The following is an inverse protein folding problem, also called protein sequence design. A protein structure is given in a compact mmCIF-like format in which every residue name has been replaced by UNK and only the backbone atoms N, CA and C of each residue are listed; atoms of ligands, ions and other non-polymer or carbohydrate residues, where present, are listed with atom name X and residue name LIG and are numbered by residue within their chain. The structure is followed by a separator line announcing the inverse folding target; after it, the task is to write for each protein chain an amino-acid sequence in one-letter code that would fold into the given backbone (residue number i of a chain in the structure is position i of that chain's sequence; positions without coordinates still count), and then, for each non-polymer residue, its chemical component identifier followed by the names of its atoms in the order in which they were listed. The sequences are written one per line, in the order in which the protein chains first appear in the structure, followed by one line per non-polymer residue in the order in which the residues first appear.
data_IF_697022530970
#
_entry.id   IF_697022530970
#
_cell.length_a   1.000
_cell.length_b   1.000
_cell.length_c   1.000
_cell.angle_alpha   90.00
_cell.angle_beta   90.00
_cell.angle_gamma   90.00
#
_symmetry.space_group_name_H-M   'P 1'
#
loop_
_entity.id
_entity.type
_entity.pdbx_description
1 polymer ?
#
# COMPACT_ATOMS: atom_id res chain seq x y z
N UNK A 1 -21.03 11.61 14.15
CA UNK A 1 -20.61 10.43 14.23
C UNK A 1 -20.10 11.02 15.51
N UNK A 2 -19.52 10.63 16.79
CA UNK A 2 -18.88 10.92 17.56
C UNK A 2 -17.33 10.56 17.48
N UNK A 3 -16.54 11.16 17.65
CA UNK A 3 -14.72 10.77 17.92
C UNK A 3 -14.58 9.51 18.30
N UNK A 4 -14.12 8.79 17.86
CA UNK A 4 -14.02 7.23 18.15
C UNK A 4 -13.08 7.45 18.65
N UNK A 5 -11.92 8.19 18.87
CA UNK A 5 -10.93 8.08 19.86
C UNK A 5 -9.60 7.80 19.29
N UNK A 6 -8.53 7.81 19.67
CA UNK A 6 -6.88 7.99 19.09
C UNK A 6 -6.95 6.53 19.44
N UNK A 7 -7.22 5.36 20.26
CA UNK A 7 -6.97 4.05 20.44
C UNK A 7 -7.68 3.52 19.13
N UNK A 8 -9.59 3.90 18.60
CA UNK A 8 -9.83 3.20 17.53
C UNK A 8 -8.57 3.24 16.59
N UNK A 9 -8.51 4.58 16.21
CA UNK A 9 -7.64 5.01 14.93
C UNK A 9 -6.33 4.49 14.94
N UNK A 10 -5.61 3.89 15.72
CA UNK A 10 -4.23 3.63 16.00
C UNK A 10 -4.77 2.07 15.53
N UNK A 11 -5.45 1.25 16.51
CA UNK A 11 -6.19 0.19 15.71
C UNK A 11 -6.71 -0.19 14.30
N UNK A 12 -7.23 1.11 13.82
CA UNK A 12 -7.05 0.62 12.37
C UNK A 12 -6.21 1.24 11.35
N UNK A 13 -5.49 1.37 11.81
CA UNK A 13 -4.23 1.44 10.85
C UNK A 13 -3.24 0.55 11.32
N UNK A 14 -3.13 0.02 12.34
CA UNK A 14 -2.88 -1.21 12.67
C UNK A 14 -3.23 -2.40 11.63
N UNK A 15 -4.57 -2.37 11.32
CA UNK A 15 -5.05 -3.42 10.46
C UNK A 15 -5.31 -3.25 8.95
N UNK A 16 -4.86 -1.88 8.44
CA UNK A 16 -4.82 -1.87 7.43
C UNK A 16 -3.56 -1.83 7.20
N UNK A 17 -2.71 -1.50 7.33
CA UNK A 17 -1.00 -1.42 7.07
C UNK A 17 -0.93 -3.26 7.43
N UNK A 18 -1.32 -3.85 8.39
CA UNK A 18 -1.34 -5.55 7.69
C UNK A 18 -2.01 -6.06 6.77
N UNK A 19 -3.12 -5.51 6.47
CA UNK A 19 -3.70 -6.40 5.32
C UNK A 19 -2.57 -5.48 3.98
N UNK A 20 -2.57 -4.61 4.20
CA UNK A 20 -1.44 -4.26 3.13
C UNK A 20 -0.52 -5.00 2.60
N UNK A 21 0.28 -5.28 4.08
CA UNK A 21 1.70 -6.41 3.67
C UNK A 21 1.08 -7.79 3.54
N UNK A 22 -0.34 -8.28 3.90
CA UNK A 22 -0.64 -9.36 3.53
C UNK A 22 -0.91 -9.43 1.93
N UNK A 23 -1.42 -8.88 1.39
CA UNK A 23 -1.86 -8.66 0.29
C UNK A 23 -0.36 -8.31 -0.42
N UNK A 24 0.67 -7.85 0.08
CA UNK A 24 2.13 -8.25 -0.81
C UNK A 24 2.78 -9.53 -0.96
N UNK A 25 2.66 -10.43 0.62
CA UNK A 25 2.80 -11.61 0.44
C UNK A 25 1.89 -12.36 -0.94
N UNK A 26 0.79 -12.22 -0.61
CA UNK A 26 0.06 -12.83 -1.81
C UNK A 26 -0.05 -12.39 -3.27
N UNK A 27 0.63 -11.07 -3.75
CA UNK A 27 0.92 -11.30 -5.24
C UNK A 27 2.19 -11.79 -5.03
N UNK A 28 3.58 -11.82 -4.04
CA UNK A 28 4.35 -12.42 -4.46
C UNK A 28 4.69 -13.23 -4.59
N UNK A 29 3.46 -14.27 -3.57
CA UNK A 29 3.79 -16.33 -3.69
C UNK A 29 2.75 -16.64 -4.56
N UNK A 30 1.51 -16.32 -4.51
CA UNK A 30 0.78 -16.63 -5.71
C UNK A 30 1.04 -16.99 -7.22
N UNK A 31 2.09 -15.77 -7.74
CA UNK A 31 2.26 -16.68 -9.41
C UNK A 31 3.30 -17.31 -9.21
N UNK A 32 4.11 -17.46 -8.01
CA UNK A 32 5.15 -18.77 -8.07
C UNK A 32 4.51 -20.46 -7.71
N UNK A 33 3.13 -20.32 -6.97
CA UNK A 33 2.61 -21.29 -6.11
C UNK A 33 2.38 -22.58 -6.91
N UNK A 34 3.09 -24.32 -7.04
CA UNK A 34 2.85 -25.00 -7.88
C UNK A 34 1.55 -25.82 -7.88
N UNK A 35 0.95 -25.34 -6.71
CA UNK A 35 -0.57 -25.72 -6.21
C UNK A 35 -1.88 -24.86 -6.72
N UNK A 36 -2.32 -24.10 -7.68
CA UNK A 36 -3.53 -23.02 -8.02
C UNK A 36 -4.51 -23.16 -6.99
N UNK A 37 -4.28 -21.85 -6.06
CA UNK A 37 -5.61 -21.88 -5.46
C UNK A 37 -4.69 -22.00 -3.80
N UNK A 38 -3.54 -22.19 -3.71
CA UNK A 38 -2.98 -22.52 -1.93
C UNK A 38 -2.54 -21.87 -1.64
N UNK A 39 -2.16 -20.00 -2.07
CA UNK A 39 -1.48 -19.00 -1.64
C UNK A 39 -3.10 -18.40 -1.32
N UNK A 40 -3.89 -18.12 -2.47
CA UNK A 40 -5.33 -17.24 -1.99
C UNK A 40 -5.91 -18.34 -0.72
N UNK A 41 -5.88 -19.29 -0.51
CA UNK A 41 -6.54 -20.04 0.53
C UNK A 41 -5.54 -19.65 2.20
N UNK A 42 -4.20 -19.66 1.93
CA UNK A 42 -3.41 -18.99 3.34
C UNK A 42 -4.24 -17.36 3.44
N UNK A 43 -3.75 -17.22 2.70
CA UNK A 43 -4.82 -15.63 2.43
C UNK A 43 -5.58 -15.11 3.31
N UNK A 44 -6.90 -16.04 2.56
CA UNK A 44 -8.24 -15.75 3.05
C UNK A 44 -8.04 -16.50 4.74
N UNK A 45 -7.30 -17.30 5.11
CA UNK A 45 -7.07 -18.21 6.70
C UNK A 45 -6.66 -16.28 7.25
N UNK A 46 -5.43 -15.97 6.81
CA UNK A 46 -4.83 -14.89 7.61
C UNK A 46 -5.80 -13.82 7.77
N UNK A 47 -6.07 -13.46 6.91
CA UNK A 47 -7.41 -12.53 6.99
C UNK A 47 -8.27 -12.70 8.30
N UNK A 48 -8.90 -13.86 8.30
CA UNK A 48 -9.78 -14.17 9.62
C UNK A 48 -9.03 -14.31 11.00
N UNK A 49 -8.09 -15.12 10.54
CA UNK A 49 -6.80 -14.35 12.12
C UNK A 49 -6.79 -13.18 12.61
N UNK A 50 -6.41 -11.99 11.29
CA UNK A 50 -5.98 -10.69 11.96
C UNK A 50 -6.90 -9.99 12.15
N UNK A 51 -8.40 -10.28 11.89
CA UNK A 51 -9.79 -10.01 12.12
C UNK A 51 -10.00 -10.43 13.75
N UNK A 52 -10.02 -11.62 13.59
CA UNK A 52 -10.20 -12.11 15.10
C UNK A 52 -9.26 -11.66 16.18
N UNK A 53 -7.86 -11.37 15.73
CA UNK A 53 -6.54 -10.94 16.53
C UNK A 53 -7.11 -9.79 16.96
N UNK A 54 -7.04 -8.50 15.68
CA UNK A 54 -7.98 -7.07 16.21
C UNK A 54 -8.75 -7.13 17.21
N UNK A 55 -10.03 -8.00 17.04
CA UNK A 55 -11.27 -7.77 17.81
C UNK A 55 -10.91 -8.61 19.10
N UNK A 56 -10.05 -9.36 19.43
CA UNK A 56 -10.23 -10.24 20.76
C UNK A 56 -9.23 -9.55 21.70
N UNK A 57 -7.86 -9.29 20.99
CA UNK A 57 -6.42 -8.54 21.85
C UNK A 57 -6.19 -7.85 21.39
N UNK A 58 -7.08 -6.38 19.94
CA UNK A 58 -6.08 -6.00 19.67
C UNK A 58 -4.91 -6.24 19.15
N UNK A 59 -3.82 -4.66 19.03
CA UNK A 59 -2.53 -4.62 18.43
C UNK A 59 -1.44 -5.35 18.93
N UNK A 60 -1.66 -6.21 20.26
CA UNK A 60 -1.07 -7.00 20.84
C UNK A 60 -0.95 -8.74 20.36
N UNK A 61 -2.41 -8.82 20.20
CA UNK A 61 -2.46 -10.38 19.71
C UNK A 61 -2.23 -9.95 18.17
N UNK A 62 -2.62 -9.07 17.04
CA UNK A 62 -2.07 -8.80 15.90
C UNK A 62 -0.76 -8.87 15.90
N UNK A 63 0.18 -8.50 16.37
CA UNK A 63 1.42 -8.78 16.55
C UNK A 63 2.49 -10.11 16.82
N UNK A 64 1.24 -11.19 17.57
CA UNK A 64 1.78 -12.20 17.88
C UNK A 64 1.60 -13.60 16.92
N UNK A 65 0.98 -13.05 15.99
CA UNK A 65 0.07 -13.83 14.56
C UNK A 65 1.05 -13.82 13.90
N UNK A 66 1.25 -12.41 13.58
CA UNK A 66 1.52 -12.38 12.12
C UNK A 66 3.12 -13.34 11.53
N UNK A 67 3.88 -13.06 12.81
CA UNK A 67 5.12 -14.12 12.29
C UNK A 67 5.14 -15.35 11.96
N UNK A 68 3.49 -16.50 12.62
CA UNK A 68 3.09 -17.70 12.22
C UNK A 68 2.44 -17.25 10.63
N UNK A 69 1.96 -16.42 10.45
CA UNK A 69 1.46 -15.89 9.17
C UNK A 69 2.28 -15.91 7.86
N UNK A 70 3.16 -14.92 8.42
CA UNK A 70 4.45 -15.09 7.46
C UNK A 70 5.08 -16.74 7.31
N UNK A 71 5.37 -17.41 8.10
CA UNK A 71 5.98 -18.68 7.56
C UNK A 71 4.70 -19.50 6.96
N UNK A 72 3.42 -19.54 7.27
CA UNK A 72 2.45 -20.07 6.25
C UNK A 72 2.70 -19.94 4.57
N UNK A 73 3.00 -18.77 4.17
CA UNK A 73 3.75 -17.70 3.07
C UNK A 73 4.71 -18.56 2.68
N UNK A 74 5.53 -18.60 3.06
CA UNK A 74 6.65 -19.44 3.26
C UNK A 74 7.10 -20.85 2.89
N UNK A 75 6.19 -21.57 3.23
CA UNK A 75 5.71 -22.97 3.13
C UNK A 75 5.29 -23.29 2.02
N UNK A 76 4.78 -22.44 1.53
CA UNK A 76 4.22 -23.18 -0.37
C UNK A 76 5.24 -23.16 -0.94
N UNK A 77 5.10 -24.45 -1.71
CA UNK A 77 5.93 -24.86 -2.42
C UNK A 77 6.08 -24.27 -4.08
N UNK A 78 6.82 -23.62 -4.19
CA UNK A 78 7.22 -22.22 -5.36
C UNK A 78 8.07 -22.71 -6.22
N UNK A 79 7.64 -22.59 -7.59
CA UNK A 79 8.46 -22.38 -8.98
C UNK A 79 9.26 -21.43 -9.53
N UNK A 80 10.38 -20.92 -8.86
CA UNK A 80 11.21 -19.80 -9.51
C UNK A 80 10.88 -19.49 -11.04
N UNK A 81 10.75 -18.51 -11.28
CA UNK A 81 10.57 -17.93 -12.63
C UNK A 81 10.69 -16.56 -12.90
N UNK A 82 11.39 -15.63 -13.80
CA UNK A 82 11.64 -14.76 -13.77
C UNK A 82 10.14 -14.24 -14.87
N UNK A 83 9.69 -13.14 -14.15
CA UNK A 83 8.64 -12.54 -14.38
C UNK A 83 8.34 -11.21 -14.55
N UNK A 84 7.83 -10.39 -15.86
CA UNK A 84 7.95 -8.71 -15.66
C UNK A 84 7.47 -8.71 -14.46
N UNK A 85 7.95 -7.74 -13.73
CA UNK A 85 7.00 -6.77 -12.30
C UNK A 85 6.67 -5.36 -13.32
N UNK A 86 5.22 -5.61 -12.81
CA UNK A 86 4.13 -4.62 -13.12
C UNK A 86 3.94 -3.94 -12.12
N UNK A 87 3.86 -2.52 -11.72
CA UNK A 87 3.11 -1.51 -10.92
C UNK A 87 2.08 -1.19 -11.01
N UNK A 88 1.14 -1.04 -10.10
CA UNK A 88 -0.34 -1.06 -10.33
C UNK A 88 -0.94 0.35 -9.60
N UNK A 89 -0.75 1.37 -10.10
CA UNK A 89 -1.24 3.10 -9.56
C UNK A 89 -2.66 3.37 -10.03
N UNK A 90 -2.89 4.38 -9.42
CA UNK A 90 -4.35 5.29 -9.99
C UNK A 90 -5.00 5.27 -8.71
N UNK A 91 -6.95 5.23 -9.16
CA UNK A 91 -7.71 6.02 -8.18
C UNK A 91 -7.90 4.72 -6.82
N UNK A 92 -7.82 4.73 -5.74
CA UNK A 92 -7.57 4.11 -4.43
C UNK A 92 -8.92 2.76 -4.30
N UNK A 93 -10.06 3.38 -4.91
CA UNK A 93 -10.94 2.46 -5.16
C UNK A 93 -11.06 1.57 -6.09
N UNK A 94 -10.86 2.02 -7.02
CA UNK A 94 -10.48 1.20 -8.16
C UNK A 94 -9.21 -0.06 -7.85
N UNK A 95 -8.15 0.53 -8.37
CA UNK A 95 -6.88 -0.35 -7.44
C UNK A 95 -6.92 -1.15 -5.68
N UNK A 96 -7.80 -1.16 -5.29
CA UNK A 96 -8.21 -2.23 -4.30
C UNK A 96 -9.41 -3.07 -4.32
N UNK A 97 -10.19 -2.98 -5.63
CA UNK A 97 -11.29 -4.11 -5.34
C UNK A 97 -11.36 -4.68 -6.99
N UNK A 98 -10.88 -5.80 -6.38
CA UNK A 98 -10.99 -6.47 -7.80
C UNK A 98 -11.58 -6.84 -8.69
N UNK A 99 -12.78 -6.86 -8.32
CA UNK A 99 -14.78 -6.32 -9.12
C UNK A 99 -14.59 -5.14 -9.68
N UNK A 100 -14.12 -4.35 -9.25
CA UNK A 100 -14.32 -2.94 -9.80
C UNK A 100 -12.95 -2.58 -11.07
N UNK A 101 -11.73 -3.42 -11.09
CA UNK A 101 -10.87 -2.93 -12.10
C UNK A 101 -10.88 -4.82 -12.65
N UNK A 102 -11.86 -5.86 -12.67
CA UNK A 102 -11.78 -6.89 -13.37
C UNK A 102 -10.87 -7.64 -13.20
N UNK A 103 -10.42 -7.89 -12.04
CA UNK A 103 -9.43 -8.43 -12.09
C UNK A 103 -8.02 -8.42 -12.11
N UNK A 104 -7.70 -7.21 -12.25
CA UNK A 104 -6.83 -7.04 -12.79
C UNK A 104 -5.00 -7.52 -12.21
N UNK A 105 -5.09 -7.61 -11.11
CA UNK A 105 -4.02 -8.20 -10.69
C UNK A 105 -3.82 -9.85 -11.64
N UNK A 106 -4.81 -10.56 -10.90
CA UNK A 106 -5.13 -12.17 -11.95
C UNK A 106 -4.88 -11.77 -13.45
N UNK A 107 -5.22 -10.59 -13.95
CA UNK A 107 -4.96 -10.81 -15.71
C UNK A 107 -3.23 -10.78 -15.53
N UNK A 108 -3.07 -9.50 -15.20
CA UNK A 108 -1.07 -9.86 -15.12
C UNK A 108 -0.50 -11.10 -14.46
N UNK A 109 -1.19 -11.79 -13.76
CA UNK A 109 -0.41 -13.45 -13.48
C UNK A 109 -0.58 -14.11 -14.58
N UNK A 110 -1.97 -14.11 -15.38
CA UNK A 110 -2.39 -14.87 -16.56
C UNK A 110 -1.61 -14.65 -17.21
N UNK A 111 -1.14 -13.46 -17.65
CA UNK A 111 -0.24 -13.33 -18.68
C UNK A 111 1.46 -13.54 -18.39
N UNK A 112 1.91 -13.66 -16.94
CA UNK A 112 3.25 -14.52 -16.94
C UNK A 112 4.09 -12.98 -16.23
N UNK A 113 3.07 -12.19 -15.83
CA UNK A 113 3.95 -11.28 -14.73
C UNK A 113 3.43 -11.27 -13.40
N UNK A 114 4.19 -10.42 -12.42
CA UNK A 114 4.14 -10.53 -11.03
C UNK A 114 3.33 -8.74 -10.78
N UNK A 115 2.55 -8.28 -10.29
CA UNK A 115 1.53 -7.29 -10.34
C UNK A 115 2.10 -6.75 -8.75
N UNK A 116 2.46 -5.35 -7.97
CA UNK A 116 2.27 -4.94 -7.12
C UNK A 116 1.96 -3.51 -7.18
N UNK A 117 0.76 -3.64 -6.27
CA UNK A 117 -0.62 -2.67 -6.19
C UNK A 117 0.41 -1.34 -4.97
N UNK A 118 -0.19 -0.52 -5.56
CA UNK A 118 0.18 0.70 -4.35
C UNK A 118 -1.00 0.86 -3.09
N UNK A 119 -0.39 0.42 -1.65
CA UNK A 119 -0.80 0.35 -0.93
C UNK A 119 -1.97 0.91 -0.46
N UNK A 120 -2.98 0.43 0.04
CA UNK A 120 -4.34 1.30 0.38
C UNK A 120 -3.62 2.52 1.80
N UNK A 121 -2.60 2.36 2.61
CA UNK A 121 -2.32 2.87 3.84
C UNK A 121 -1.54 4.29 2.81
N UNK A 122 -0.74 3.89 1.83
CA UNK A 122 -0.51 5.07 1.04
C UNK A 122 -1.09 6.63 1.09
N UNK A 123 -2.69 6.24 0.47
CA UNK A 123 -3.62 7.44 0.99
C UNK A 123 -3.66 8.20 2.20
N UNK A 124 -4.05 7.39 3.08
CA UNK A 124 -4.10 7.60 4.55
C UNK A 124 -2.86 8.41 5.16
N UNK A 125 -1.70 7.85 4.57
CA UNK A 125 -0.52 8.51 4.85
C UNK A 125 -0.30 9.72 4.34
N UNK A 126 -0.74 9.98 3.01
CA UNK A 126 -0.95 11.29 2.17
C UNK A 126 -2.20 12.16 3.16
N UNK A 127 -2.87 11.92 3.55
CA UNK A 127 -3.95 12.72 3.45
C UNK A 127 -3.74 13.10 5.43
N UNK A 128 -2.66 12.67 6.21
CA UNK A 128 -2.07 13.14 7.05
C UNK A 128 -0.99 14.13 6.70
N UNK A 129 -0.28 13.84 6.13
CA UNK A 129 0.75 14.83 5.18
C UNK A 129 0.20 15.89 4.78
N UNK A 130 -1.02 16.01 3.90
CA UNK A 130 -1.36 17.19 4.20
C UNK A 130 -1.77 17.69 5.29
N UNK A 131 -2.88 17.25 5.73
CA UNK A 131 -3.54 17.93 7.51
C UNK A 131 -1.93 18.45 8.51
N UNK A 132 -1.10 17.57 8.37
CA UNK A 132 0.16 18.45 8.89
C UNK A 132 0.38 19.65 8.06
N UNK A 133 0.84 20.08 6.89
CA UNK A 133 0.96 21.22 6.23
C UNK A 133 0.18 22.02 6.36
N UNK A 134 -1.51 21.57 6.15
CA UNK A 134 -2.79 22.49 6.44
C UNK A 134 -2.37 23.34 7.91
N UNK A 135 -2.42 22.46 8.96
CA UNK A 135 -2.15 22.98 10.04
C UNK A 135 -0.51 23.97 10.41
N UNK A 136 0.23 23.30 9.93
CA UNK A 136 1.00 24.71 9.93
C UNK A 136 0.67 25.69 9.05
N UNK A 137 0.32 25.81 7.98
CA UNK A 137 0.00 26.81 7.16
C UNK A 137 -0.87 27.96 7.70
N UNK A 138 -2.09 27.66 8.41
CA UNK A 138 -3.36 28.05 9.35
C UNK A 138 -2.27 28.85 10.70
N UNK A 139 -1.11 28.91 11.25
CA UNK A 139 -0.75 29.27 12.14
C UNK A 139 -1.07 28.25 13.47
N UNK A 140 -1.81 27.19 13.01
CA UNK A 140 -2.29 26.47 14.35
C UNK A 140 -1.43 25.59 15.27
N UNK A 141 -0.57 26.06 16.11
CA UNK A 141 0.90 25.18 16.33
C UNK A 141 0.36 24.35 17.34
N UNK A 142 -0.11 24.27 18.48
CA UNK A 142 -0.74 23.15 18.98
C UNK A 142 -1.52 22.28 18.23
N UNK A 143 -2.30 22.24 17.28
CA UNK A 143 -2.81 21.01 16.57
C UNK A 143 -1.37 20.79 15.46
N UNK A 144 -0.74 21.16 15.07
CA UNK A 144 0.46 20.82 14.37
C UNK A 144 1.54 19.85 15.15
N UNK A 145 1.50 20.38 16.49
CA UNK A 145 2.23 19.98 17.41
C UNK A 145 1.68 18.31 17.19
N UNK A 146 0.26 18.24 17.90
CA UNK A 146 -0.33 17.15 18.14
C UNK A 146 0.00 15.84 16.93
N UNK A 147 -0.44 16.82 15.76
CA UNK A 147 -0.05 16.19 14.59
C UNK A 147 0.99 15.21 14.24
N UNK A 148 2.20 16.35 14.44
CA UNK A 148 3.35 15.20 14.00
C UNK A 148 3.65 14.39 15.52
N UNK A 149 3.59 14.57 16.20
CA UNK A 149 3.72 13.71 17.41
C UNK A 149 2.23 12.56 16.67
N UNK A 150 1.72 12.66 16.55
CA UNK A 150 0.84 11.10 15.99
C UNK A 150 1.41 10.64 14.86
N UNK A 151 1.63 11.17 14.07
CA UNK A 151 2.93 10.84 12.60
C UNK A 151 3.70 10.03 13.10
N UNK A 152 4.82 10.56 14.03
CA UNK A 152 5.49 9.52 14.53
C UNK A 152 5.41 8.61 15.17
N UNK A 153 4.20 8.32 15.90
CA UNK A 153 3.64 7.01 16.30
C UNK A 153 3.63 6.47 15.46
N UNK A 154 2.41 6.79 14.40
CA UNK A 154 1.97 5.71 13.06
C UNK A 154 3.47 5.30 12.41
N UNK A 155 4.68 6.12 11.77
CA UNK A 155 5.89 5.58 11.58
C UNK A 155 6.41 4.66 12.58
N UNK A 156 6.67 4.88 13.45
CA UNK A 156 6.68 3.95 14.95
C UNK A 156 6.10 2.14 14.69
N UNK A 157 4.60 2.32 14.22
CA UNK A 157 3.95 1.22 14.27
C UNK A 157 3.71 0.71 12.80
N UNK A 158 4.11 1.67 11.84
CA UNK A 158 4.73 0.87 10.48
C UNK A 158 5.65 0.18 10.79
N UNK A 159 6.90 0.64 11.18
CA UNK A 159 7.87 -0.07 11.41
C UNK A 159 8.01 -1.15 11.88
N UNK A 160 7.17 -0.97 13.22
CA UNK A 160 6.64 -2.15 14.29
C UNK A 160 6.37 -3.59 13.43
N UNK A 161 5.44 -3.13 12.43
CA UNK A 161 4.53 -4.21 11.71
C UNK A 161 5.36 -4.87 10.90
N UNK A 162 6.16 -3.73 10.03
CA UNK A 162 7.37 -4.38 9.30
C UNK A 162 7.68 -4.98 9.24
N UNK A 163 8.55 -5.16 10.61
CA UNK A 163 9.36 -5.93 11.00
C UNK A 163 8.81 -7.47 11.31
N UNK A 164 7.62 -7.49 11.59
CA UNK A 164 7.09 -9.15 11.51
C UNK A 164 6.92 -10.04 10.15
N UNK A 165 6.85 -8.92 9.17
CA UNK A 165 7.10 -10.00 7.18
C UNK A 165 8.66 -9.71 7.15
N UNK A 166 9.25 -9.30 7.88
CA UNK A 166 10.95 -9.23 7.85
C UNK A 166 11.37 -10.74 6.75
N UNK A 167 10.77 -11.69 7.10
CA UNK A 167 11.25 -13.37 6.34
C UNK A 167 10.55 -13.33 5.05
N UNK A 168 9.58 -12.81 5.00
CA UNK A 168 8.56 -12.94 4.11
C UNK A 168 8.60 -12.09 3.06
N UNK A 169 9.44 -10.60 3.36
CA UNK A 169 9.13 -9.50 1.75
C UNK A 169 10.23 -9.17 2.13
N UNK A 170 10.68 -8.72 1.02
CA UNK A 170 12.38 -7.54 1.00
C UNK A 170 12.24 -6.67 1.09
N UNK A 171 13.34 -5.87 2.14
CA UNK A 171 13.42 -5.26 2.66
C UNK A 171 12.52 -3.61 1.60
N UNK A 172 12.92 -3.53 0.23
CA UNK A 172 12.00 -2.20 0.10
C UNK A 172 10.44 -2.58 -0.71
N UNK A 173 9.86 -4.12 -0.77
CA UNK A 173 8.46 -3.84 -0.07
C UNK A 173 8.13 -4.13 1.32
N UNK A 174 9.14 -4.36 2.52
CA UNK A 174 8.51 -3.82 3.61
C UNK A 174 8.18 -2.73 4.05
N UNK A 175 8.94 -1.68 3.88
CA UNK A 175 8.63 -0.33 3.95
C UNK A 175 8.30 0.76 2.26
N UNK A 176 7.15 1.47 2.82
CA UNK A 176 6.97 2.32 1.60
C UNK A 176 7.66 3.40 1.63
N UNK A 177 8.15 4.02 0.74
CA UNK A 177 9.23 5.14 0.72
C UNK A 177 7.84 6.34 1.86
N UNK A 178 8.65 7.69 2.24
CA UNK A 178 7.70 8.88 3.07
C UNK A 178 7.03 9.14 1.88
N UNK A 179 6.02 9.38 2.42
CA UNK A 179 4.76 10.70 1.49
C UNK A 179 5.69 11.70 1.19
N UNK A 180 6.39 12.27 1.70
CA UNK A 180 7.37 13.25 1.24
C UNK A 180 7.93 13.07 0.31
N UNK A 181 8.45 11.66 0.06
CA UNK A 181 9.22 11.03 -1.25
C UNK A 181 8.68 10.90 -2.38
N UNK A 182 7.42 10.27 -1.93
CA UNK A 182 6.19 10.21 -3.04
C UNK A 182 6.06 10.81 -3.42
N UNK A 183 5.51 12.27 -2.99
CA UNK A 183 4.95 13.47 -3.33
C UNK A 183 6.11 14.21 -4.22
N UNK A 184 7.39 14.42 -3.79
CA UNK A 184 8.88 14.87 -3.78
C UNK A 184 8.98 14.60 -5.75
N UNK A 185 8.96 12.90 -5.87
CA UNK A 185 9.30 12.61 -7.14
C UNK A 185 7.73 12.47 -8.52
N UNK A 186 6.84 13.30 -7.65
CA UNK A 186 5.72 13.85 -8.62
C UNK A 186 5.77 15.73 -8.97
N UNK A 187 6.91 15.85 -8.10
CA UNK A 187 6.89 17.58 -8.58
C UNK A 187 7.58 17.77 -9.68
N UNK A 188 8.47 17.50 -10.48
CA UNK A 188 8.69 17.44 -12.26
C UNK A 188 7.82 17.30 -13.10
N UNK A 189 6.56 17.21 -12.48
CA UNK A 189 5.35 16.54 -13.40
C UNK A 189 3.65 17.35 -13.43
N UNK A 190 3.73 17.14 -11.48
CA UNK A 190 2.52 18.22 -11.44
C UNK A 190 2.86 18.35 -9.75
N UNK A 191 2.61 19.78 -9.73
CA UNK A 191 2.94 20.40 -8.51
C UNK A 191 1.85 20.01 -7.41
N UNK A 192 2.40 19.47 -6.52
CA UNK A 192 1.97 19.26 -5.13
C UNK A 192 0.86 19.79 -4.83
N UNK A 193 0.70 21.72 -5.06
CA UNK A 193 -0.24 22.56 -4.97
C UNK A 193 -1.36 21.70 -5.26
N UNK A 194 -1.77 20.79 -6.51
CA UNK A 194 -3.06 20.04 -6.95
C UNK A 194 -3.54 19.16 -5.96
N UNK A 195 -3.17 18.56 -5.54
CA UNK A 195 -3.11 17.81 -4.39
C UNK A 195 -4.08 16.60 -4.92
N UNK A 196 -4.64 15.64 -4.13
CA UNK A 196 -5.49 14.65 -4.30
C UNK A 196 -4.46 13.33 -4.72
N UNK A 197 -5.22 12.34 -5.13
CA UNK A 197 -4.50 10.89 -5.95
C UNK A 197 -3.24 10.92 -7.07
N UNK A 198 -3.67 11.85 -7.89
CA UNK A 198 -2.92 12.73 -9.03
C UNK A 198 -1.29 12.61 -9.13
N UNK A 199 -0.95 13.46 -7.59
CA UNK A 199 0.17 13.51 -7.18
C UNK A 199 0.98 12.40 -6.62
N UNK A 200 -0.26 11.14 -6.07
CA UNK A 200 0.26 9.90 -5.52
C UNK A 200 0.49 9.45 -6.25
N UNK A 201 -0.35 8.84 -7.47
CA UNK A 201 -0.26 8.52 -8.52
C UNK A 201 0.99 7.99 -9.11
N UNK A 202 1.24 9.83 -9.75
CA UNK A 202 2.92 10.09 -10.78
C UNK A 202 4.01 9.97 -9.79
N UNK A 203 3.95 10.02 -8.26
CA UNK A 203 4.98 10.04 -7.30
C UNK A 203 5.38 8.21 -7.36
N UNK A 204 4.02 7.79 -6.91
CA UNK A 204 4.37 6.11 -7.20
C UNK A 204 4.68 5.80 -8.49
N UNK A 205 4.48 5.89 -9.76
CA UNK A 205 4.87 5.89 -10.75
C UNK A 205 6.18 5.67 -10.70
N UNK A 206 7.12 6.85 -10.63
CA UNK A 206 7.97 7.14 -10.46
C UNK A 206 8.90 6.40 -9.80
N UNK A 207 8.05 6.44 -8.20
CA UNK A 207 8.92 4.98 -7.51
C UNK A 207 8.86 3.87 -7.63
N UNK A 208 7.95 3.47 -8.60
CA UNK A 208 8.42 2.02 -9.44
C UNK A 208 8.85 2.03 -10.37
N UNK A 209 9.22 2.66 -11.47
CA UNK A 209 9.95 2.98 -11.89
C UNK A 209 11.69 2.86 -11.54
N UNK A 210 11.64 3.91 -10.86
CA UNK A 210 13.16 3.99 -9.84
C UNK A 210 13.61 2.48 -8.89
N UNK A 211 12.52 1.57 -9.02
CA UNK A 211 12.60 0.37 -8.18
C UNK A 211 12.71 -0.47 -9.46
N UNK A 212 13.12 -0.36 -10.64
CA UNK A 212 13.04 -1.30 -12.07
C UNK A 212 12.20 -2.15 -12.58
N UNK A 213 10.79 -1.33 -11.97
CA UNK A 213 9.99 -2.05 -12.95
C UNK A 213 9.52 -2.14 -14.27
N UNK A 214 9.36 -3.60 -14.52
CA UNK A 214 9.33 -3.52 -16.36
C UNK A 214 8.09 -2.73 -16.81
N UNK A 215 6.82 -2.70 -16.19
CA UNK A 215 5.54 -1.87 -16.72
C UNK A 215 5.20 -1.35 -15.19
N UNK A 216 3.82 -0.19 -15.86
CA UNK A 216 3.46 0.21 -14.59
C UNK A 216 1.96 0.82 -15.67
N UNK A 217 0.99 0.13 -15.05
CA UNK A 217 -0.42 0.20 -15.02
C UNK A 217 -1.05 1.47 -14.33
N UNK A 218 -1.69 2.46 -14.80
CA UNK A 218 -2.53 3.29 -13.83
C UNK A 218 -3.86 2.93 -14.49
N UNK A 219 -4.73 2.72 -13.44
CA UNK A 219 -6.25 2.16 -12.97
C UNK A 219 -7.41 3.85 -12.68
N UNK A 220 -7.65 4.09 -13.63
CA UNK A 220 -8.82 5.67 -13.27
C UNK A 220 -10.32 5.02 -13.89
N UNK A 221 -11.01 5.38 -13.39
CA UNK A 221 -12.50 5.54 -13.50
C UNK A 221 -12.67 6.19 -15.17
N UNK A 222 -14.07 6.33 -16.11
CA UNK A 222 -13.74 6.74 -17.22
C UNK A 222 -14.16 8.32 -16.85
N UNK A 223 -13.54 9.43 -17.75
CA UNK A 223 -14.03 10.49 -17.02
C UNK A 223 -13.80 11.29 -15.98
N UNK A 224 -12.53 10.39 -14.94
CA UNK A 224 -11.92 10.95 -14.14
C UNK A 224 -10.73 12.06 -14.08
N UNK A 225 -11.75 13.18 -13.59
CA UNK A 225 -10.43 14.61 -13.73
C UNK A 225 -8.98 14.45 -13.60
N UNK A 226 -8.71 14.33 -11.90
CA UNK A 226 -7.37 13.82 -11.75
C UNK A 226 -7.18 12.54 -12.16
N UNK A 227 -7.30 11.47 -12.88
CA UNK A 227 -6.93 10.15 -13.34
C UNK A 227 -6.65 10.76 -14.99
N UNK A 228 -7.51 11.65 -15.50
CA UNK A 228 -7.41 11.94 -17.25
C UNK A 228 -5.84 12.86 -17.03
N UNK A 229 -5.58 13.69 -15.85
CA UNK A 229 -4.37 14.27 -15.79
C UNK A 229 -3.12 13.72 -15.65
N UNK A 230 -3.28 12.29 -14.85
CA UNK A 230 -2.65 11.78 -14.53
C UNK A 230 -1.27 10.98 -16.20
N UNK A 231 -2.67 10.55 -17.11
CA UNK A 231 -2.68 10.28 -17.98
C UNK A 231 -1.85 10.94 -19.03
N UNK A 232 -2.06 12.46 -19.08
CA UNK A 232 -1.65 13.20 -20.01
C UNK A 232 -0.54 13.64 -19.50
N UNK A 233 0.11 13.13 -18.14
CA UNK A 233 1.53 13.51 -17.67
C UNK A 233 2.30 12.19 -17.80
N UNK A 234 1.65 11.12 -17.85
CA UNK A 234 2.61 9.49 -17.92
C UNK A 234 3.05 9.51 -19.36
N UNK A 235 3.16 10.16 -20.43
CA UNK A 235 3.90 10.33 -21.19
C UNK A 235 5.39 11.28 -21.55
N UNK A 236 5.38 11.74 -20.16
CA UNK A 236 6.54 12.77 -19.86
C UNK A 236 7.50 12.01 -18.77
N UNK A 237 7.00 10.74 -18.07
CA UNK A 237 7.87 10.01 -17.13
C UNK A 237 8.44 8.76 -17.85
N UNK A 238 10.03 9.16 -17.42
CA UNK A 238 10.80 8.33 -18.54
C UNK A 238 11.44 8.01 -17.20
N UNK A 239 12.05 6.53 -17.33
CA UNK A 239 13.57 6.25 -16.54
C UNK A 239 14.96 6.85 -17.16
#
# INVERSE_FOLDING_TARGET
IKDLGSAFRRTAWYGIAAVDLLQKLLWRTRPHELHPGETEAIYREALREIEAALTQGGIKKLLEILPGIVEQFREVEHRERERPLIGIVGEIYLRANPFSNAGLVSLVEELGGEARVSPFGEWLSYTFYKKLGDTRLRGEWFAHIKARLESLVLRHDEHRLAQAFDRGLPGWELEEPPTEVVVGHSEPYISEAYRGEAVLTVGKSVDFALKDFDGIINVMPFSCMPGTMVAAVSTRVKR
#
